data_IF_596305672862
#
_entry.id   IF_596305672862
#
_cell.length_a   1.000
_cell.length_b   1.000
_cell.length_c   1.000
_cell.angle_alpha   90.00
_cell.angle_beta   90.00
_cell.angle_gamma   90.00
#
_symmetry.space_group_name_H-M   'P 1'
#
loop_
_entity.id
_entity.type
_entity.pdbx_description
1 polymer ?
#
# COMPACT_ATOMS: atom_id res chain seq x y z
N UNK A 1 9.10 28.50 -2.00
CA UNK A 1 8.92 26.94 -1.54
C UNK A 1 7.03 27.67 -0.97
N UNK A 2 6.13 27.36 -1.72
CA UNK A 2 5.02 27.79 -1.45
C UNK A 2 3.85 26.52 -1.15
N UNK A 3 4.16 26.75 -0.01
CA UNK A 3 3.14 25.64 0.77
C UNK A 3 1.46 26.39 0.69
N UNK A 4 0.91 25.79 0.25
CA UNK A 4 -0.36 25.91 -0.49
C UNK A 4 -1.48 24.78 0.73
N UNK A 5 -1.81 26.09 1.86
CA UNK A 5 -3.09 25.63 2.33
C UNK A 5 -4.48 24.89 1.79
N UNK A 6 -5.11 24.04 2.32
CA UNK A 6 -6.34 23.60 2.04
C UNK A 6 -6.88 22.86 3.21
N UNK A 7 -7.73 23.75 3.59
CA UNK A 7 -8.38 23.28 5.49
C UNK A 7 -9.61 23.00 4.24
N UNK A 8 -9.57 21.32 4.67
CA UNK A 8 -11.35 20.40 4.38
C UNK A 8 -11.57 19.87 5.60
N UNK A 9 -12.69 20.38 6.04
CA UNK A 9 -13.33 19.60 6.56
C UNK A 9 -12.77 18.45 7.33
N UNK A 10 -12.59 17.97 8.64
CA UNK A 10 -12.70 16.53 9.31
C UNK A 10 -11.68 15.39 9.09
N UNK A 11 -10.50 15.44 8.25
CA UNK A 11 -9.63 14.79 7.60
C UNK A 11 -8.86 14.91 6.93
N UNK A 12 -7.84 15.66 7.26
CA UNK A 12 -6.75 16.17 5.67
C UNK A 12 -6.25 14.75 5.39
N UNK A 13 -5.82 14.58 4.45
CA UNK A 13 -5.43 13.64 3.68
C UNK A 13 -3.76 13.69 3.03
N UNK A 14 -3.09 13.45 4.08
CA UNK A 14 -1.43 13.62 3.08
C UNK A 14 -0.89 12.40 2.42
N UNK A 15 -0.36 12.51 0.98
CA UNK A 15 -0.05 11.69 0.49
C UNK A 15 1.69 11.36 1.02
N UNK A 16 2.60 9.89 0.71
CA UNK A 16 3.25 9.74 0.75
C UNK A 16 4.87 11.01 -0.21
N UNK A 17 5.62 11.18 0.13
CA UNK A 17 6.62 11.92 -0.65
C UNK A 17 6.83 10.65 -1.93
N UNK A 18 7.73 11.64 -2.73
CA UNK A 18 7.64 11.27 -4.13
C UNK A 18 9.07 10.05 -3.98
N UNK A 19 9.97 10.41 -2.59
CA UNK A 19 11.15 9.31 -2.46
C UNK A 19 10.32 8.27 -2.05
N UNK A 20 9.29 8.19 -0.78
CA UNK A 20 8.67 6.75 -0.48
C UNK A 20 8.26 6.14 -1.67
N UNK A 21 7.46 6.95 -2.68
CA UNK A 21 7.05 6.25 -3.22
C UNK A 21 7.97 5.58 -4.72
N UNK A 22 8.79 6.09 -4.97
CA UNK A 22 9.87 5.69 -5.84
C UNK A 22 10.78 3.89 -4.77
N UNK A 23 10.71 4.26 -3.39
CA UNK A 23 11.02 2.81 -3.06
C UNK A 23 10.11 1.89 -2.43
N UNK A 24 8.74 2.64 -2.46
CA UNK A 24 7.95 1.28 -2.31
C UNK A 24 7.85 0.19 -3.09
N UNK A 25 7.75 -1.13 -2.59
CA UNK A 25 7.58 -2.56 -3.05
C UNK A 25 6.25 -2.87 -3.90
N UNK A 26 5.12 -1.63 -3.29
CA UNK A 26 3.88 -1.60 -4.56
C UNK A 26 3.50 -0.01 -4.20
N UNK A 27 2.07 -0.08 -5.37
CA UNK A 27 1.81 1.14 -5.79
C UNK A 27 -0.18 0.74 -4.82
N UNK A 28 -0.98 1.94 -5.11
CA UNK A 28 -2.17 1.69 -4.97
C UNK A 28 -3.01 0.19 -5.20
N UNK A 29 -2.75 0.27 -6.92
CA UNK A 29 -3.58 -0.77 -8.07
C UNK A 29 -3.18 -1.99 -7.28
N UNK A 30 -1.61 -2.20 -7.37
CA UNK A 30 -1.12 -3.40 -6.89
C UNK A 30 -1.46 -3.26 -5.51
N UNK A 31 -1.58 -2.82 -4.49
CA UNK A 31 -2.70 -3.38 -2.86
C UNK A 31 -3.23 -3.64 -3.12
N UNK A 32 -4.72 -2.76 -4.27
CA UNK A 32 -6.22 -3.66 -4.47
C UNK A 32 -6.23 -5.13 -4.96
N UNK A 33 -5.17 -5.32 -5.62
CA UNK A 33 -4.71 -6.81 -6.41
C UNK A 33 -4.43 -7.88 -5.24
N UNK A 34 -3.48 -7.31 -4.65
CA UNK A 34 -3.15 -8.11 -3.45
C UNK A 34 -4.42 -8.61 -2.38
N UNK A 35 -4.89 -7.56 -2.05
CA UNK A 35 -5.72 -7.34 -0.90
C UNK A 35 -7.03 -8.47 -1.40
N UNK A 36 -7.38 -8.57 -2.45
CA UNK A 36 -8.98 -8.89 -3.33
C UNK A 36 -8.08 -10.53 -3.63
N UNK A 37 -7.21 -10.57 -3.58
CA UNK A 37 -6.11 -12.01 -3.97
C UNK A 37 -6.55 -12.67 -2.01
N UNK A 38 -5.59 -11.87 -1.29
CA UNK A 38 -5.77 -12.42 0.13
C UNK A 38 -7.22 -12.90 1.15
N UNK A 39 -8.18 -11.97 0.54
CA UNK A 39 -9.63 -12.31 1.15
C UNK A 39 -10.55 -13.62 0.55
N UNK A 40 -10.00 -13.48 -1.22
CA UNK A 40 -10.59 -14.44 -2.18
C UNK A 40 -9.76 -15.37 -1.96
N UNK A 41 -8.52 -16.24 -1.88
CA UNK A 41 -7.76 -17.11 -1.42
C UNK A 41 -6.59 -16.81 -0.28
N UNK A 42 -6.78 -17.25 0.91
CA UNK A 42 -6.35 -17.12 1.67
C UNK A 42 -5.47 -17.84 2.05
N UNK A 43 -5.39 -18.82 1.60
CA UNK A 43 -4.43 -20.73 1.79
C UNK A 43 -3.08 -19.76 0.65
N UNK A 44 -3.60 -19.72 -0.52
CA UNK A 44 -2.82 -19.66 -1.76
C UNK A 44 -2.08 -18.28 -1.82
N UNK A 45 -2.39 -17.56 -1.17
CA UNK A 45 -1.72 -16.31 -0.47
C UNK A 45 -0.73 -16.06 0.27
N UNK A 46 -1.12 -16.58 1.57
CA UNK A 46 -0.30 -16.88 2.52
C UNK A 46 1.12 -17.77 2.04
N UNK A 47 0.48 -18.72 1.78
CA UNK A 47 1.43 -20.30 0.98
C UNK A 47 2.78 -19.68 -0.01
N UNK A 48 2.30 -18.61 -0.59
CA UNK A 48 3.00 -17.92 -1.59
C UNK A 48 4.20 -16.61 -0.81
N UNK A 49 3.42 -16.66 0.73
CA UNK A 49 4.33 -15.43 1.33
C UNK A 49 5.19 -16.18 1.79
N UNK A 50 5.08 -17.52 2.47
CA UNK A 50 5.66 -18.18 3.32
C UNK A 50 6.60 -18.70 3.00
N UNK A 51 6.84 -19.00 1.61
CA UNK A 51 7.97 -19.49 1.28
C UNK A 51 9.29 -18.72 0.87
N UNK A 52 9.19 -17.42 1.48
CA UNK A 52 10.26 -16.68 1.95
C UNK A 52 11.26 -16.73 3.15
N UNK A 53 10.34 -17.67 3.98
CA UNK A 53 10.94 -17.85 5.35
C UNK A 53 11.56 -19.50 5.57
N UNK A 54 12.68 -19.23 5.81
CA UNK A 54 13.47 -20.44 6.25
C UNK A 54 12.66 -20.82 7.40
N UNK A 55 12.54 -22.30 8.45
CA UNK A 55 11.85 -22.55 9.62
C UNK A 55 12.79 -23.32 9.94
#
# INVERSE_FOLDING_TARGET
MNDQTTTNDGTAVYPPSSETVSRAHIDASRYEEMYARSVSDPEGFWAEAAQRLDW
#
